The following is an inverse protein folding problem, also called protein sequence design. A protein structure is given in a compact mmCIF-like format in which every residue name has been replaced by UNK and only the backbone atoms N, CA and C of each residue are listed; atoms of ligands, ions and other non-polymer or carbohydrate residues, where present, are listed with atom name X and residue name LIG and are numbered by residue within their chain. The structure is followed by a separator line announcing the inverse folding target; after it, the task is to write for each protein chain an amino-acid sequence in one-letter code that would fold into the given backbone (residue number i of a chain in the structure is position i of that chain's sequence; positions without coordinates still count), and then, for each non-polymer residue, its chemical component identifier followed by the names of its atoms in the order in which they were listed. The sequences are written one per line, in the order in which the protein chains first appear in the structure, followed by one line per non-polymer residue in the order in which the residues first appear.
data_IF_290405350695
#
_entry.id   IF_290405350695
#
_cell.length_a   1.000
_cell.length_b   1.000
_cell.length_c   1.000
_cell.angle_alpha   90.00
_cell.angle_beta   90.00
_cell.angle_gamma   90.00
#
_symmetry.space_group_name_H-M   'P 1'
#
loop_
_entity.id
_entity.type
_entity.pdbx_description
1 polymer ?
#
# COMPACT_ATOMS: atom_id res chain seq x y z
N UNK A 1 12.90 2.12 -11.09
CA UNK A 1 12.86 3.64 -11.64
C UNK A 1 13.95 4.30 -11.19
N UNK A 2 14.25 5.16 -12.28
CA UNK A 2 14.84 6.45 -12.09
C UNK A 2 14.15 7.68 -11.74
N UNK A 3 14.24 8.76 -10.15
CA UNK A 3 13.36 9.36 -9.78
C UNK A 3 13.70 10.88 -10.17
N UNK A 4 15.06 10.76 -10.46
CA UNK A 4 15.53 11.92 -10.46
C UNK A 4 14.57 13.29 -10.75
N UNK A 5 14.24 12.77 -11.79
CA UNK A 5 13.16 14.33 -12.43
C UNK A 5 12.03 14.38 -12.07
N UNK A 6 11.61 13.32 -11.30
CA UNK A 6 9.82 13.49 -10.70
C UNK A 6 9.93 14.19 -9.93
N UNK A 7 8.74 15.50 -9.67
CA UNK A 7 7.93 15.98 -8.74
C UNK A 7 7.88 14.88 -7.48
N UNK A 8 8.20 15.24 -5.99
CA UNK A 8 7.80 14.92 -5.18
C UNK A 8 6.57 14.55 -4.88
N UNK A 9 6.03 13.74 -4.35
CA UNK A 9 4.69 13.61 -4.13
C UNK A 9 4.46 11.86 -4.20
N UNK A 10 3.00 11.50 -3.52
CA UNK A 10 2.45 9.94 -3.34
C UNK A 10 2.97 9.41 -4.31
N UNK A 11 3.01 9.37 -5.85
CA UNK A 11 3.63 8.73 -6.77
C UNK A 11 5.34 8.27 -6.67
N UNK A 12 6.32 8.97 -6.65
CA UNK A 12 7.28 9.31 -5.99
C UNK A 12 7.62 8.27 -5.01
N UNK A 13 6.95 8.78 -3.86
CA UNK A 13 7.06 8.24 -3.13
C UNK A 13 6.85 6.53 -2.91
N UNK A 14 5.57 6.05 -3.94
CA UNK A 14 5.23 4.67 -3.87
C UNK A 14 6.33 4.18 -4.62
N UNK A 15 7.01 4.98 -5.63
CA UNK A 15 7.95 4.15 -6.72
C UNK A 15 9.02 3.66 -5.66
N UNK A 16 9.34 4.71 -4.76
CA UNK A 16 10.55 4.42 -3.86
C UNK A 16 10.51 3.62 -3.39
N UNK A 17 9.48 3.50 -2.47
CA UNK A 17 8.90 2.05 -1.66
C UNK A 17 9.12 0.87 -2.39
N UNK A 18 8.80 0.49 -3.44
CA UNK A 18 8.88 -0.62 -4.45
C UNK A 18 10.29 -0.91 -5.11
N UNK A 19 10.44 0.26 -5.03
CA UNK A 19 12.62 0.05 -5.44
C UNK A 19 13.13 -0.76 -4.06
N UNK A 20 12.69 -0.28 -2.97
CA UNK A 20 13.30 -0.53 -1.49
C UNK A 20 13.17 -1.86 -1.75
N UNK A 21 12.00 -2.04 -1.62
CA UNK A 21 11.23 -3.93 -1.93
C UNK A 21 12.17 -4.54 -2.49
N UNK A 22 12.26 -4.37 -3.86
CA UNK A 22 13.44 -4.84 -5.09
C UNK A 22 14.56 -5.31 -4.33
N UNK A 23 14.86 -4.10 -4.13
CA UNK A 23 16.23 -4.27 -3.52
C UNK A 23 16.51 -5.21 -2.19
N UNK A 24 15.71 -5.45 -1.18
CA UNK A 24 15.93 -6.07 -0.14
C UNK A 24 14.89 -7.57 0.05
N UNK A 25 14.49 -7.81 -1.47
CA UNK A 25 13.59 -9.21 -1.90
C UNK A 25 14.69 -10.07 -1.29
N UNK A 26 15.97 -10.34 -1.55
CA UNK A 26 16.84 -11.08 -1.34
C UNK A 26 17.20 -11.88 -0.01
N UNK A 27 17.34 -10.98 0.95
CA UNK A 27 17.01 -10.57 2.46
C UNK A 27 16.24 -11.39 2.78
N UNK A 28 14.86 -10.27 2.50
CA UNK A 28 13.26 -10.84 3.01
C UNK A 28 12.43 -10.96 1.73
N UNK A 29 12.46 -12.49 1.09
CA UNK A 29 11.68 -12.97 0.08
C UNK A 29 10.18 -12.44 0.08
N UNK A 30 9.60 -12.51 1.12
CA UNK A 30 8.09 -12.04 1.14
C UNK A 30 7.66 -10.89 0.67
N UNK A 31 8.61 -9.37 0.74
CA UNK A 31 8.54 -8.39 -0.26
C UNK A 31 8.33 -8.56 -1.46
N UNK A 32 8.62 -9.80 -2.34
CA UNK A 32 8.53 -9.94 -3.54
C UNK A 32 6.94 -10.24 -4.07
N UNK A 33 6.00 -10.52 -2.81
CA UNK A 33 4.68 -10.36 -2.95
C UNK A 33 3.55 -8.90 -2.95
N UNK A 34 4.42 -8.26 -2.11
CA UNK A 34 3.86 -6.69 -2.63
C UNK A 34 3.72 -6.10 -3.52
N UNK A 35 2.79 -5.69 -4.10
CA UNK A 35 1.57 -5.30 -5.11
C UNK A 35 1.09 -3.97 -4.97
N UNK A 36 0.87 -3.08 -5.58
CA UNK A 36 0.12 -1.52 -5.92
C UNK A 36 -1.06 -2.21 -6.39
N UNK A 37 -1.97 -1.56 -6.08
CA UNK A 37 -3.74 -1.58 -6.36
C UNK A 37 -3.78 -0.23 -7.32
N UNK A 38 -4.23 -0.43 -8.52
CA UNK A 38 -4.79 0.94 -9.47
C UNK A 38 -5.20 1.64 -8.41
N UNK A 39 -5.15 3.06 -8.48
CA UNK A 39 -6.63 4.10 -8.22
C UNK A 39 -7.15 3.99 -9.58
N UNK A 40 -8.57 4.76 -9.22
CA UNK A 40 -9.83 4.68 -10.33
C UNK A 40 -9.27 5.77 -10.96
N UNK A 41 -8.46 6.99 -10.61
CA UNK A 41 -8.27 8.33 -11.10
C UNK A 41 -8.85 8.27 -12.36
N UNK A 42 -8.59 9.36 -12.89
CA UNK A 42 -9.31 9.81 -14.59
C UNK A 42 -8.71 8.86 -15.80
N UNK A 43 -9.89 7.87 -15.89
CA UNK A 43 -9.72 6.99 -16.80
C UNK A 43 -11.06 6.66 -17.67
N UNK A 44 -10.42 6.96 -19.13
CA UNK A 44 -11.60 6.92 -20.79
C UNK A 44 -12.35 5.26 -20.00
N UNK A 45 -12.00 4.45 -19.34
CA UNK A 45 -12.79 3.25 -19.18
C UNK A 45 -13.01 2.64 -18.08
N UNK A 46 -13.49 3.84 -17.34
CA UNK A 46 -13.69 4.17 -15.54
C UNK A 46 -14.56 2.66 -15.52
N UNK A 47 -15.93 3.34 -16.33
CA UNK A 47 -17.22 2.61 -16.44
C UNK A 47 -17.48 0.69 -16.57
N UNK A 48 -16.26 0.27 -17.50
CA UNK A 48 -15.49 -0.62 -17.52
C UNK A 48 -15.13 -1.36 -16.34
N UNK A 49 -14.15 -1.31 -15.85
CA UNK A 49 -13.22 -1.50 -14.99
C UNK A 49 -14.18 -1.34 -13.46
N UNK A 50 -15.33 -0.92 -13.80
CA UNK A 50 -15.94 -0.57 -12.28
C UNK A 50 -16.76 -1.77 -12.35
N UNK A 51 -17.38 -2.06 -13.95
CA UNK A 51 -18.25 -3.31 -13.84
C UNK A 51 -17.24 -4.41 -13.83
N UNK A 52 -15.80 -4.31 -13.97
CA UNK A 52 -15.32 -5.41 -13.87
C UNK A 52 -14.80 -6.07 -12.39
N UNK A 53 -15.01 -4.82 -11.27
CA UNK A 53 -14.66 -5.03 -9.46
C UNK A 53 -14.07 -3.93 -9.41
N UNK A 54 -13.28 -2.97 -10.07
CA UNK A 54 -12.63 -1.99 -9.74
C UNK A 54 -13.36 -1.36 -8.35
N UNK A 55 -13.05 -1.00 -7.21
CA UNK A 55 -13.34 -0.40 -5.67
C UNK A 55 -12.44 1.04 -5.73
N UNK A 56 -13.70 1.89 -5.62
CA UNK A 56 -13.14 2.75 -5.02
C UNK A 56 -12.94 2.67 -3.44
N UNK A 57 -11.99 3.75 -3.08
CA UNK A 57 -11.38 3.66 -1.80
C UNK A 57 -10.18 2.30 -0.94
N UNK A 58 -9.91 1.91 -1.84
CA UNK A 58 -8.77 0.30 -1.68
C UNK A 58 -7.07 1.20 -1.32
N UNK A 59 -6.80 0.38 -0.39
CA UNK A 59 -5.53 1.38 -0.10
C UNK A 59 -4.57 0.95 -0.92
N UNK A 60 -3.72 1.64 -1.49
CA UNK A 60 -2.89 1.81 -2.51
C UNK A 60 -1.83 0.39 -2.58
N UNK A 61 -1.31 -0.12 -1.68
CA UNK A 61 0.13 -1.30 -1.32
C UNK A 61 -0.94 -2.36 -0.53
N UNK A 62 -0.55 -3.47 -1.16
CA UNK A 62 -0.96 -4.65 -0.45
C UNK A 62 0.24 -5.73 -0.11
N UNK A 63 0.47 -5.82 1.35
CA UNK A 63 1.19 -6.88 1.38
C UNK A 63 0.42 -8.31 1.97
N UNK A 64 0.68 -9.18 1.34
CA UNK A 64 0.00 -10.30 1.37
C UNK A 64 0.45 -11.29 2.22
N UNK A 65 0.68 -10.97 3.68
CA UNK A 65 2.13 -11.85 4.19
C UNK A 65 1.18 -11.93 5.92
N UNK A 66 0.57 -13.03 6.26
CA UNK A 66 0.37 -12.83 7.76
C UNK A 66 1.41 -12.84 8.50
N UNK A 67 0.92 -12.02 9.90
CA UNK A 67 1.98 -11.69 10.79
C UNK A 67 1.43 -10.66 11.40
N UNK A 68 1.64 -11.12 12.64
CA UNK A 68 1.09 -10.30 14.51
C UNK A 68 -0.65 -10.67 14.35
N UNK A 69 -0.92 -12.14 14.01
CA UNK A 69 -2.32 -12.55 14.04
C UNK A 69 -3.73 -11.47 12.50
N UNK A 70 -2.30 -11.11 12.01
CA UNK A 70 -3.21 -10.10 10.63
C UNK A 70 -3.21 -11.49 9.82
N UNK A 71 -4.62 -11.11 8.74
CA UNK A 71 -4.41 -12.04 7.37
C UNK A 71 -3.11 -11.50 6.39
N UNK A 72 -2.97 -10.11 6.68
CA UNK A 72 -2.17 -9.12 5.82
C UNK A 72 -2.08 -7.85 5.87
N UNK A 73 -1.37 -7.28 5.14
CA UNK A 73 -0.83 -5.71 5.48
C UNK A 73 -1.56 -4.53 4.18
N UNK A 74 -2.29 -3.90 4.59
CA UNK A 74 -2.87 -2.94 3.44
C UNK A 74 -2.23 -1.52 3.79
N UNK A 75 -1.67 -0.85 2.95
CA UNK A 75 -0.94 0.25 3.49
C UNK A 75 -1.46 1.88 2.30
N UNK A 76 -1.91 2.83 2.76
CA UNK A 76 -2.94 3.90 1.80
C UNK A 76 -1.46 5.05 2.21
N UNK A 77 -0.95 4.87 0.66
CA UNK A 77 0.32 6.28 0.56
C UNK A 77 -0.53 7.40 0.42
N UNK A 78 0.09 8.47 1.19
CA UNK A 78 -0.36 9.91 1.42
C UNK A 78 0.93 10.89 1.57
N UNK A 79 0.98 12.18 1.29
CA UNK A 79 2.37 12.88 0.85
C UNK A 79 1.88 14.12 1.67
N UNK A 80 2.38 15.23 1.98
CA UNK A 80 2.00 15.78 2.80
C UNK A 80 1.15 15.99 3.68
N UNK A 81 0.15 16.92 3.85
CA UNK A 81 -1.14 17.23 4.12
C UNK A 81 -2.47 16.57 3.68
N UNK A 82 -2.11 15.79 2.96
CA UNK A 82 -3.58 14.78 2.29
C UNK A 82 -4.10 13.96 3.38
N UNK A 83 -5.18 13.71 3.48
CA UNK A 83 -5.88 12.78 4.61
C UNK A 83 -6.67 11.50 3.98
N UNK A 84 -6.34 10.41 4.28
CA UNK A 84 -7.18 9.37 3.35
C UNK A 84 -9.38 10.04 3.12
N UNK A 85 -9.23 9.60 2.30
CA UNK A 85 -11.17 10.35 1.72
C UNK A 85 -11.68 9.14 2.68
N UNK A 86 -13.37 9.74 2.99
CA UNK A 86 -14.17 8.88 3.53
C UNK A 86 -14.31 7.87 3.24
N UNK A 87 -14.36 7.57 1.73
CA UNK A 87 -14.26 5.85 0.95
C UNK A 87 -13.34 5.13 1.39
N UNK A 88 -12.21 5.89 1.62
CA UNK A 88 -10.88 4.94 2.23
C UNK A 88 -11.03 4.72 3.23
N UNK A 89 -11.35 5.70 4.12
CA UNK A 89 -11.29 5.12 5.68
C UNK A 89 -12.09 4.10 5.84
N UNK A 90 -13.77 4.12 5.06
CA UNK A 90 -14.46 3.14 5.15
C UNK A 90 -14.09 1.70 4.65
N UNK A 91 -13.37 1.88 3.48
CA UNK A 91 -12.77 0.47 3.07
C UNK A 91 -11.53 -0.26 4.42
N UNK A 92 -10.79 0.71 4.39
CA UNK A 92 -10.06 0.10 5.92
C UNK A 92 -10.22 -0.31 6.95
N UNK A 93 -11.34 0.24 7.51
CA UNK A 93 -12.56 -0.29 8.69
C UNK A 93 -12.81 -1.88 8.35
N UNK A 94 -13.97 -1.71 7.27
CA UNK A 94 -14.21 -2.92 6.54
C UNK A 94 -13.09 -4.10 6.30
N UNK A 95 -11.80 -3.70 6.18
CA UNK A 95 -10.69 -4.48 5.98
C UNK A 95 -10.08 -5.16 7.71
N UNK A 96 -9.87 -4.26 8.92
CA UNK A 96 -9.55 -4.27 9.97
C UNK A 96 -10.86 -5.43 10.31
N UNK A 97 -11.87 -5.12 10.38
CA UNK A 97 -12.99 -6.31 10.88
C UNK A 97 -12.98 -7.74 10.14
N UNK A 98 -12.26 -8.03 9.12
CA UNK A 98 -11.60 -8.96 8.11
C UNK A 98 -10.09 -9.74 8.81
N UNK A 99 -9.59 -9.11 9.44
CA UNK A 99 -8.09 -9.58 9.78
C UNK A 99 -7.13 -8.80 9.78
N UNK A 100 -7.07 -7.84 8.66
CA UNK A 100 -6.22 -7.39 8.11
C UNK A 100 -5.67 -6.00 8.68
N UNK A 101 -4.16 -5.73 8.92
CA UNK A 101 -3.89 -4.48 9.64
C UNK A 101 -4.03 -2.94 8.38
N UNK A 102 -4.38 -2.07 8.91
CA UNK A 102 -3.94 -1.02 7.78
C UNK A 102 -3.52 0.28 8.12
N UNK A 103 -2.49 0.91 7.55
CA UNK A 103 -1.90 1.85 8.20
C UNK A 103 -2.12 2.78 6.85
N UNK A 104 -1.95 4.24 7.57
CA UNK A 104 -2.01 5.36 6.34
C UNK A 104 -0.27 5.75 6.76
N UNK A 105 0.13 6.28 5.48
CA UNK A 105 1.91 6.21 5.61
C UNK A 105 2.15 7.47 4.90
N UNK A 106 2.78 8.29 5.44
CA UNK A 106 3.23 9.69 4.80
C UNK A 106 4.34 9.62 4.54
N UNK A 107 4.37 9.16 3.25
CA UNK A 107 5.93 8.87 2.56
C UNK A 107 6.68 7.52 2.97
N UNK A 108 7.66 7.74 1.89
CA UNK A 108 8.69 5.72 2.06
C UNK A 108 8.86 5.45 2.95
N UNK A 109 9.52 6.20 4.19
CA UNK A 109 9.94 6.00 5.72
C UNK A 109 9.24 5.66 6.26
N UNK A 110 8.26 6.24 6.25
CA UNK A 110 6.75 5.66 7.14
C UNK A 110 6.42 3.96 6.71
N UNK A 111 6.32 4.26 5.77
CA UNK A 111 5.75 2.87 5.09
C UNK A 111 6.98 1.80 5.49
N UNK A 112 8.09 1.77 5.25
CA UNK A 112 9.20 1.00 5.45
C UNK A 112 9.35 0.49 6.63
N UNK A 113 9.24 1.55 7.65
CA UNK A 113 8.83 1.45 9.04
C UNK A 113 7.80 0.39 9.34
N UNK A 114 6.77 0.59 8.51
CA UNK A 114 5.38 0.29 8.93
C UNK A 114 5.81 -1.37 8.19
N UNK A 115 6.11 -1.84 7.38
CA UNK A 115 6.54 -3.05 6.69
C UNK A 115 7.26 -3.63 7.42
N UNK A 116 8.28 -3.25 8.23
CA UNK A 116 9.48 -4.23 8.83
C UNK A 116 9.20 -4.37 10.62
N UNK A 117 8.41 -3.36 11.36
CA UNK A 117 7.46 -3.64 12.25
C UNK A 117 6.58 -4.70 11.96
N UNK A 118 5.85 -4.92 11.14
CA UNK A 118 5.05 -5.77 10.63
C UNK A 118 5.61 -7.23 10.28
N UNK A 119 6.59 -7.31 10.17
CA UNK A 119 7.06 -8.44 9.36
C UNK A 119 8.45 -8.92 10.67
N UNK A 120 8.69 -7.66 11.87
CA UNK A 120 8.76 -8.28 12.92
C UNK A 120 7.99 -9.10 14.07
N UNK A 121 7.40 -10.70 13.28
CA UNK A 121 6.49 -11.33 14.46
C UNK A 121 7.65 -12.63 14.94
N UNK A 122 7.52 -12.92 16.29
CA UNK A 122 8.43 -13.52 17.02
C UNK A 122 7.75 -14.89 16.71
N UNK A 123 6.24 -15.49 16.39
CA UNK A 123 5.82 -16.47 16.16
C UNK A 123 5.71 -16.74 14.26
N UNK A 124 6.24 -15.99 13.54
CA UNK A 124 6.74 -16.21 12.14
C UNK A 124 7.37 -17.05 12.01
#
# INVERSE_FOLDING_TARGET
MNLQNMKRGETTEQISLFNWAERNAHVLPCLSLMYHVPNEGKRTNGAVLKAMGLKTGVPDVVLPVASHNFHGLYLEMKYGNNKPTKAQEEYMAALRQQGYKTVVCYGTEEAKTEIMEYLQDPER
#
